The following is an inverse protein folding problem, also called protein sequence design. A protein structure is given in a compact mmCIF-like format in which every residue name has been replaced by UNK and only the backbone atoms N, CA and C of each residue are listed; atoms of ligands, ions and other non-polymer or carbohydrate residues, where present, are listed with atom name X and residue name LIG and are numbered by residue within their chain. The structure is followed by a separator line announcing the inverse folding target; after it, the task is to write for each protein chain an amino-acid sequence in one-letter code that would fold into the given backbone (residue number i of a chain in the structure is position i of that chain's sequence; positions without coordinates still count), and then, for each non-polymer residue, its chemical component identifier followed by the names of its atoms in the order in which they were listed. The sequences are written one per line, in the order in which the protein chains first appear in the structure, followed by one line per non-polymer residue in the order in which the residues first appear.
data_IF_478747672743
#
_entry.id   IF_478747672743
#
_cell.length_a   1.000
_cell.length_b   1.000
_cell.length_c   1.000
_cell.angle_alpha   90.00
_cell.angle_beta   90.00
_cell.angle_gamma   90.00
#
_symmetry.space_group_name_H-M   'P 1'
#
loop_
_entity.id
_entity.type
_entity.pdbx_description
1 polymer ?
#
# COMPACT_ATOMS: atom_id res chain seq x y z
N UNK A 1 -2.19 20.54 2.64
CA UNK A 1 -1.79 19.03 1.84
C UNK A 1 -2.07 18.05 2.57
N UNK A 2 -1.87 17.14 1.63
CA UNK A 2 -2.95 15.76 1.56
C UNK A 2 -2.00 14.53 1.76
N UNK A 3 -1.48 13.64 1.97
CA UNK A 3 -0.80 12.41 2.08
C UNK A 3 -1.54 11.23 2.02
N UNK A 4 -1.75 10.34 0.88
CA UNK A 4 -2.41 9.31 0.10
C UNK A 4 -1.56 7.84 0.27
N UNK A 5 -1.68 7.43 1.53
CA UNK A 5 -0.77 6.02 2.09
C UNK A 5 -0.97 4.74 1.24
N UNK A 6 -0.87 4.39 0.18
CA UNK A 6 -0.49 3.12 -0.51
C UNK A 6 0.14 2.11 0.29
N UNK A 7 -0.50 0.75 0.76
CA UNK A 7 0.10 -0.47 1.15
C UNK A 7 0.71 -1.22 0.08
N UNK A 8 2.12 -1.61 0.62
CA UNK A 8 2.82 -2.48 -0.59
C UNK A 8 2.00 -3.14 -1.17
N UNK A 9 1.84 -3.57 -2.42
CA UNK A 9 1.54 -5.15 -2.75
C UNK A 9 2.41 -5.97 -2.91
N UNK A 10 2.54 -6.92 -2.35
CA UNK A 10 3.26 -8.15 -1.65
C UNK A 10 3.29 -8.87 -3.27
N UNK A 11 4.28 -9.38 -4.04
CA UNK A 11 4.63 -10.00 -5.32
C UNK A 11 5.80 -11.09 -5.37
N UNK A 12 6.13 -12.09 -5.63
CA UNK A 12 6.61 -13.35 -5.68
C UNK A 12 7.97 -12.50 -6.37
N UNK A 13 9.19 -12.71 -5.12
CA UNK A 13 10.27 -12.13 -5.17
C UNK A 13 10.65 -10.84 -5.24
N UNK A 14 9.49 -10.28 -4.35
CA UNK A 14 9.84 -8.81 -3.65
C UNK A 14 10.74 -8.70 -2.90
N UNK A 15 11.59 -7.86 -2.72
CA UNK A 15 12.48 -7.66 -1.38
C UNK A 15 12.12 -7.24 -0.55
N UNK A 16 11.60 -6.51 -0.49
CA UNK A 16 10.45 -5.94 0.75
C UNK A 16 8.88 -6.50 1.10
N UNK A 17 8.66 -6.34 2.28
CA UNK A 17 7.09 -7.07 2.94
C UNK A 17 6.34 -5.28 3.46
N UNK A 18 5.06 -5.85 3.14
CA UNK A 18 3.98 -4.91 3.60
C UNK A 18 4.31 -4.63 5.25
N UNK A 19 3.97 -3.29 5.59
CA UNK A 19 4.00 -2.65 6.72
C UNK A 19 3.27 -3.32 7.78
N UNK A 20 3.22 -3.60 8.97
CA UNK A 20 2.58 -4.07 9.77
C UNK A 20 1.27 -3.04 9.75
N UNK A 21 0.56 -3.67 10.49
CA UNK A 21 -1.05 -2.41 10.83
C UNK A 21 -0.23 -1.59 11.88
N UNK A 22 0.55 -2.24 12.90
CA UNK A 22 0.84 -1.14 14.08
C UNK A 22 1.53 0.14 13.39
N UNK A 23 2.71 -0.39 12.45
CA UNK A 23 3.45 0.47 11.71
C UNK A 23 2.48 1.90 11.00
N UNK A 24 1.51 1.13 10.43
CA UNK A 24 0.96 1.98 9.46
C UNK A 24 0.16 3.11 10.39
N UNK A 25 -0.41 2.51 11.44
CA UNK A 25 -1.71 3.13 12.32
C UNK A 25 -0.47 4.73 13.21
N UNK A 26 0.83 4.40 13.28
CA UNK A 26 1.94 5.42 14.08
C UNK A 26 2.00 6.07 12.76
N UNK A 27 2.65 5.91 11.72
CA UNK A 27 2.56 6.36 10.44
C UNK A 27 1.45 7.57 10.68
N UNK A 28 0.44 7.10 10.48
CA UNK A 28 -0.96 7.77 10.43
C UNK A 28 -1.05 8.90 11.67
N UNK A 29 -0.58 8.47 12.87
CA UNK A 29 -0.70 9.31 14.27
C UNK A 29 -0.12 10.21 13.72
N UNK A 30 1.54 10.14 13.47
CA UNK A 30 2.27 11.28 13.01
C UNK A 30 1.85 12.16 12.00
N UNK A 31 1.58 11.75 11.10
CA UNK A 31 0.74 12.81 10.17
C UNK A 31 -0.37 13.99 10.51
N UNK A 32 -1.32 13.27 11.52
CA UNK A 32 -2.40 13.71 12.19
C UNK A 32 -1.93 15.29 13.03
N UNK A 33 -0.64 14.14 14.06
CA UNK A 33 -0.47 15.13 15.06
C UNK A 33 0.59 16.23 14.63
N UNK A 34 0.52 16.24 13.24
CA UNK A 34 1.30 17.48 12.09
C UNK A 34 0.18 18.11 11.32
N UNK A 35 -1.17 17.78 11.58
CA UNK A 35 -2.40 18.89 10.69
C UNK A 35 -2.89 18.29 9.63
N UNK A 36 -1.65 16.87 9.10
CA UNK A 36 -1.64 16.68 7.34
C UNK A 36 -2.80 15.83 7.57
N UNK A 37 -3.60 15.72 6.47
CA UNK A 37 -4.92 14.58 6.26
C UNK A 37 -4.19 13.58 5.65
N UNK A 38 -4.66 12.56 5.97
CA UNK A 38 -4.22 11.39 5.60
C UNK A 38 -5.39 10.28 5.04
N UNK A 39 -4.79 9.85 3.88
CA UNK A 39 -6.20 8.44 3.50
C UNK A 39 -5.47 7.24 3.90
N UNK A 40 -5.65 6.21 3.84
CA UNK A 40 -5.49 4.96 3.44
C UNK A 40 -5.93 4.06 2.70
N UNK A 41 -5.37 4.11 1.34
CA UNK A 41 -6.31 3.25 0.18
C UNK A 41 -5.96 1.30 0.91
N UNK A 42 -7.17 1.16 1.15
CA UNK A 42 -6.98 -0.60 0.89
C UNK A 42 -7.15 -1.17 -0.19
N UNK A 43 -6.08 -1.78 -0.89
CA UNK A 43 -5.97 -2.59 -1.74
C UNK A 43 -7.52 -3.92 -2.20
N UNK A 44 -8.66 -2.87 -2.62
CA UNK A 44 -9.37 -4.04 -2.91
C UNK A 44 -8.99 -5.24 -3.77
N UNK A 45 -8.58 -6.27 -3.79
CA UNK A 45 -7.97 -7.34 -4.56
C UNK A 45 -6.83 -8.32 -3.75
N UNK A 46 -6.70 -7.97 -2.60
CA UNK A 46 -5.50 -8.62 -1.64
C UNK A 46 -5.84 -10.00 -1.55
N UNK A 47 -7.20 -10.70 -1.43
CA UNK A 47 -8.17 -11.73 -1.21
C UNK A 47 -8.11 -12.16 -2.86
N UNK A 48 -7.67 -11.88 -3.83
CA UNK A 48 -7.93 -12.28 -5.30
C UNK A 48 -6.51 -12.18 -6.25
N UNK A 49 -5.79 -11.74 -5.30
CA UNK A 49 -4.73 -11.47 -6.48
C UNK A 49 -4.54 -10.38 -7.86
N UNK A 50 -5.48 -9.10 -7.27
CA UNK A 50 -6.06 -8.27 -8.02
C UNK A 50 -5.68 -6.52 -7.80
N UNK A 51 -4.89 -6.84 -6.91
CA UNK A 51 -3.81 -5.29 -6.47
C UNK A 51 -3.27 -4.47 -7.47
N UNK A 52 -3.26 -3.73 -7.52
CA UNK A 52 -2.87 -2.67 -8.80
C UNK A 52 -1.22 -2.72 -8.67
N UNK A 53 -0.42 -3.11 -9.76
CA UNK A 53 0.70 -3.87 -9.77
C UNK A 53 0.58 -5.17 -10.20
N UNK A 54 -0.19 -6.06 -10.56
CA UNK A 54 -0.56 -7.60 -11.03
C UNK A 54 -1.00 -7.62 -12.61
N UNK A 55 -1.00 -6.25 -13.47
CA UNK A 55 -1.16 -5.66 -14.62
C UNK A 55 0.03 -5.96 -15.55
N UNK A 56 0.87 -6.87 -15.20
CA UNK A 56 2.22 -6.62 -16.07
C UNK A 56 1.46 -7.68 -17.29
N UNK A 57 0.98 -6.96 -18.75
CA UNK A 57 0.85 -7.21 -19.26
C UNK A 57 1.70 -8.65 -20.28
N UNK A 58 1.14 -9.89 -20.50
CA UNK A 58 2.11 -10.69 -21.21
C UNK A 58 2.63 -10.07 -21.98
N UNK A 59 3.91 -9.66 -22.27
CA UNK A 59 4.43 -9.13 -23.42
C UNK A 59 5.21 -10.57 -23.41
N UNK A 60 4.71 -10.57 -24.89
CA UNK A 60 4.84 -12.31 -25.69
C UNK A 60 6.29 -12.62 -25.84
N UNK A 61 6.12 -14.61 -25.41
CA UNK A 61 6.95 -15.31 -25.87
C UNK A 61 6.62 -16.33 -26.33
#
# INVERSE_FOLDING_TARGET
MHVNVVRFNHYPGAKYQPASASNEKEFRRVLKKAGIAVTVRKSRGQEILAACGQLAGKENG
#
